data_IF_717956901904
#
_entry.id   IF_717956901904
#
_cell.length_a   1.000
_cell.length_b   1.000
_cell.length_c   1.000
_cell.angle_alpha   90.00
_cell.angle_beta   90.00
_cell.angle_gamma   90.00
#
_symmetry.space_group_name_H-M   'P 1'
#
loop_
_entity.id
_entity.type
_entity.pdbx_description
1 polymer ?
#
# COMPACT_ATOMS: atom_id res chain seq x y z
N UNK A 1 -12.59 8.50 -8.00
CA UNK A 1 -12.98 8.96 -7.33
C UNK A 1 -12.21 9.16 -6.13
N UNK A 2 -12.52 10.91 -5.46
CA UNK A 2 -11.61 11.67 -4.93
C UNK A 2 -12.08 10.86 -3.30
N UNK A 3 -10.70 11.49 -2.94
CA UNK A 3 -10.06 10.70 -1.37
C UNK A 3 -11.53 11.12 -0.51
N UNK A 4 -12.21 11.53 -0.53
CA UNK A 4 -13.65 11.90 0.06
C UNK A 4 -14.66 10.68 0.23
N UNK A 5 -14.36 9.97 -0.61
CA UNK A 5 -15.23 8.40 -0.71
C UNK A 5 -14.05 7.40 -0.38
N UNK A 6 -13.01 7.92 -0.41
CA UNK A 6 -12.10 6.79 0.45
C UNK A 6 -12.04 6.54 2.38
N UNK A 7 -12.41 7.79 2.75
CA UNK A 7 -12.23 7.90 4.07
C UNK A 7 -13.31 6.98 4.82
N UNK A 8 -14.16 6.20 4.23
CA UNK A 8 -15.21 5.06 4.92
C UNK A 8 -14.22 3.73 4.73
N UNK A 9 -13.20 3.69 3.96
CA UNK A 9 -12.21 2.51 4.17
C UNK A 9 -11.38 1.87 5.33
N UNK A 10 -12.23 1.00 5.38
CA UNK A 10 -11.27 0.52 7.16
C UNK A 10 -9.97 0.13 6.37
N UNK A 11 -9.01 0.52 7.30
CA UNK A 11 -7.42 0.46 6.86
C UNK A 11 -7.27 2.03 6.15
N UNK A 12 -8.19 2.70 5.78
CA UNK A 12 -7.69 4.27 5.32
C UNK A 12 -6.44 4.97 6.56
N UNK A 13 -5.71 4.74 7.09
CA UNK A 13 -5.04 4.78 8.51
C UNK A 13 -3.96 5.98 7.81
N UNK A 14 -3.94 7.11 8.27
CA UNK A 14 -2.88 8.39 8.34
C UNK A 14 -1.50 7.89 8.89
N UNK A 15 -1.73 6.54 9.44
CA UNK A 15 -0.45 6.06 10.28
C UNK A 15 1.07 6.20 9.85
N UNK A 16 1.09 6.18 8.10
CA UNK A 16 2.43 6.78 8.18
C UNK A 16 2.72 8.14 7.65
N UNK A 17 1.26 8.79 7.97
CA UNK A 17 1.82 10.51 8.24
C UNK A 17 2.18 10.80 9.61
N UNK A 18 1.55 10.20 10.42
CA UNK A 18 1.31 9.85 12.18
C UNK A 18 2.99 10.54 12.59
N UNK A 19 3.19 8.78 12.29
CA UNK A 19 5.08 8.98 12.45
C UNK A 19 5.87 10.11 11.70
N UNK A 20 5.47 11.11 10.54
CA UNK A 20 6.07 12.22 10.61
C UNK A 20 6.08 13.44 11.16
N UNK A 21 4.65 13.41 11.60
CA UNK A 21 3.93 14.38 12.35
C UNK A 21 2.91 14.15 13.15
N UNK A 22 2.85 13.95 14.44
CA UNK A 22 2.85 12.76 15.24
C UNK A 22 1.92 13.94 15.92
N UNK A 23 2.03 15.41 16.06
CA UNK A 23 1.39 16.35 17.22
C UNK A 23 0.10 16.92 16.31
N UNK A 24 0.33 16.48 14.83
CA UNK A 24 -1.01 17.48 13.73
C UNK A 24 -2.18 16.42 14.12
N UNK A 25 -3.45 16.95 13.78
CA UNK A 25 -4.95 16.55 14.07
C UNK A 25 -4.80 15.52 12.47
N UNK A 26 -5.64 14.72 12.70
CA UNK A 26 -6.01 13.79 10.87
C UNK A 26 -6.42 15.00 10.15
N UNK A 27 -7.54 15.55 10.39
CA UNK A 27 -7.92 17.10 9.55
C UNK A 27 -6.61 17.32 8.93
N UNK A 28 -6.02 17.77 9.88
CA UNK A 28 -4.52 19.03 9.49
C UNK A 28 -3.48 18.42 8.64
N UNK A 29 -3.47 17.23 9.16
CA UNK A 29 -2.37 16.29 7.68
C UNK A 29 -3.09 16.30 6.64
N UNK A 30 -4.69 15.60 6.80
CA UNK A 30 -5.13 15.63 4.84
C UNK A 30 -4.89 17.16 4.45
N UNK A 31 -4.96 17.99 4.92
CA UNK A 31 -5.04 19.11 4.45
C UNK A 31 -3.22 19.82 4.11
N UNK A 32 -2.40 19.64 5.32
CA UNK A 32 -0.87 20.06 4.87
C UNK A 32 -0.74 19.14 4.08
N UNK A 33 -0.72 18.09 3.90
CA UNK A 33 0.23 17.18 2.76
C UNK A 33 -0.76 16.87 1.77
N UNK A 34 -1.76 18.00 1.46
CA UNK A 34 -2.66 18.06 0.44
C UNK A 34 -3.14 16.77 -0.04
N UNK A 35 -3.33 15.71 0.90
CA UNK A 35 -3.49 14.40 1.19
C UNK A 35 -5.49 14.38 0.48
N UNK A 36 -5.82 14.95 0.27
CA UNK A 36 -7.39 14.85 -0.16
C UNK A 36 -7.65 14.92 -1.74
N UNK A 37 -6.01 15.38 -2.46
CA UNK A 37 -6.29 14.84 -4.15
C UNK A 37 -5.40 14.07 -4.65
N UNK A 38 -5.22 12.66 -3.48
CA UNK A 38 -3.93 11.65 -3.97
C UNK A 38 -5.14 10.77 -4.62
N UNK A 39 -4.24 10.59 -5.88
CA UNK A 39 -4.93 9.51 -6.61
C UNK A 39 -4.07 8.46 -6.46
N UNK A 40 -4.98 6.86 -6.92
CA UNK A 40 -4.14 5.61 -6.67
C UNK A 40 -3.22 5.68 -7.59
N UNK A 41 -1.92 5.16 -7.40
CA UNK A 41 -0.67 4.88 -8.07
C UNK A 41 -1.36 4.26 -9.34
N UNK A 42 -0.79 4.92 -10.59
CA UNK A 42 -0.96 4.31 -11.92
C UNK A 42 0.59 2.74 -12.22
N UNK A 43 0.17 2.23 -13.34
CA UNK A 43 0.62 0.85 -13.53
C UNK A 43 2.40 1.43 -13.27
N UNK A 44 2.16 2.46 -14.10
CA UNK A 44 4.09 3.42 -14.08
C UNK A 44 4.70 3.35 -12.66
N UNK A 45 3.43 4.28 -11.98
CA UNK A 45 3.88 4.01 -10.37
C UNK A 45 4.07 3.10 -9.34
N UNK A 46 3.16 2.40 -9.81
CA UNK A 46 3.61 0.64 -9.28
C UNK A 46 5.17 0.05 -9.56
N UNK A 47 5.04 0.04 -10.94
CA UNK A 47 6.08 -0.39 -11.81
C UNK A 47 7.59 0.43 -10.97
N UNK A 48 7.43 1.27 -10.97
CA UNK A 48 8.66 2.33 -10.23
C UNK A 48 9.16 2.06 -8.33
N UNK A 49 7.83 1.27 -8.49
CA UNK A 49 7.96 1.10 -6.72
C UNK A 49 9.04 -0.17 -5.76
N UNK A 50 10.00 -0.05 -5.36
CA UNK A 50 10.67 -0.86 -4.31
C UNK A 50 9.48 -2.10 -3.86
N UNK A 51 9.90 -3.66 -4.25
CA UNK A 51 9.19 -4.37 -3.64
C UNK A 51 8.55 -4.36 -1.79
N UNK A 52 9.33 -3.70 -1.25
CA UNK A 52 9.34 -3.64 0.58
C UNK A 52 8.20 -2.50 0.47
N UNK A 53 8.23 -1.20 -0.47
CA UNK A 53 7.46 -0.26 -0.49
C UNK A 53 5.76 -0.79 -0.69
N UNK A 54 5.57 -1.69 -2.02
CA UNK A 54 4.51 -2.28 -2.33
C UNK A 54 3.88 -3.14 -1.15
N UNK A 55 5.00 -4.30 -0.67
CA UNK A 55 4.21 -5.10 0.56
C UNK A 55 4.03 -4.24 1.49
N UNK A 56 4.62 -2.54 2.34
CA UNK A 56 3.98 -2.08 3.31
C UNK A 56 2.97 -1.73 3.01
N UNK A 57 2.85 -0.83 1.57
CA UNK A 57 1.43 -0.32 0.96
C UNK A 57 -0.03 -1.36 1.55
N UNK A 58 0.15 -2.99 0.80
CA UNK A 58 -0.86 -3.65 1.05
C UNK A 58 -0.93 -3.97 2.75
N UNK A 59 0.10 -4.05 3.42
CA UNK A 59 -0.06 -4.56 4.75
C UNK A 59 -0.94 -3.33 5.73
N UNK A 60 -0.51 -2.28 5.07
CA UNK A 60 -1.06 -1.33 5.52
C UNK A 60 -2.89 -0.58 4.76
N UNK A 61 -3.03 -1.11 3.98
CA UNK A 61 -3.83 -1.23 3.42
C UNK A 61 -5.30 -2.15 3.63
N UNK A 62 -4.79 -3.51 4.31
CA UNK A 62 -5.61 -4.62 4.71
C UNK A 62 -5.18 -4.82 6.66
N UNK A 63 -4.28 -3.99 6.69
CA UNK A 63 -4.49 -3.47 8.27
C UNK A 63 -3.89 -5.15 8.77
N UNK A 64 -2.93 -5.25 8.40
CA UNK A 64 -1.92 -6.85 8.11
C UNK A 64 -0.92 -6.46 8.50
N UNK A 65 0.17 -7.54 9.03
CA UNK A 65 1.78 -7.60 9.80
C UNK A 65 2.64 -7.39 8.43
N UNK A 66 3.52 -7.29 7.98
CA UNK A 66 4.58 -7.20 7.06
C UNK A 66 5.31 -8.58 6.48
N UNK A 67 4.65 -9.33 7.15
CA UNK A 67 4.82 -10.80 6.79
C UNK A 67 3.78 -11.40 5.69
N UNK A 68 2.83 -10.79 5.87
CA UNK A 68 1.50 -11.17 5.80
C UNK A 68 1.11 -12.94 5.94
N UNK A 69 1.42 -12.99 7.02
CA UNK A 69 1.21 -14.88 7.70
C UNK A 69 0.05 -14.86 8.14
N UNK A 70 -0.41 -15.67 7.84
CA UNK A 70 -1.62 -16.41 8.31
C UNK A 70 -2.56 -17.13 7.25
N UNK A 71 -3.71 -18.10 7.98
CA UNK A 71 -4.68 -18.45 7.28
C UNK A 71 -6.08 -17.39 6.86
N UNK A 72 -6.66 -16.33 7.65
CA UNK A 72 -7.89 -15.92 7.65
C UNK A 72 -7.84 -15.44 5.75
N UNK A 73 -9.08 -14.88 5.22
CA UNK A 73 -9.58 -14.59 4.02
C UNK A 73 -8.79 -13.50 3.97
N UNK A 74 -9.07 -12.21 4.98
CA UNK A 74 -8.26 -11.29 4.66
C UNK A 74 -6.89 -11.40 4.32
N UNK A 75 -5.89 -11.92 4.71
CA UNK A 75 -4.71 -12.22 4.26
C UNK A 75 -4.27 -13.04 3.36
N UNK A 76 -5.33 -14.02 2.65
CA UNK A 76 -5.31 -14.21 1.40
C UNK A 76 -5.65 -13.29 0.23
N UNK A 77 -6.35 -12.70 0.71
CA UNK A 77 -6.47 -11.19 -0.64
C UNK A 77 -5.56 -10.33 -0.57
N UNK A 78 -4.72 -10.37 0.84
CA UNK A 78 -3.64 -8.98 0.96
C UNK A 78 -2.26 -9.46 0.19
N UNK A 79 -2.82 -10.91 0.28
CA UNK A 79 -1.08 -11.57 -0.54
C UNK A 79 -1.83 -11.57 -1.78
N UNK A 80 -2.95 -11.82 -2.36
CA UNK A 80 -3.26 -11.90 -4.08
C UNK A 80 -2.77 -10.55 -4.28
N UNK A 81 -3.15 -9.08 -3.67
CA UNK A 81 -3.16 -7.91 -3.99
C UNK A 81 -1.47 -7.62 -3.92
N UNK A 82 -0.86 -7.99 -3.45
CA UNK A 82 0.34 -7.96 -3.28
C UNK A 82 1.16 -8.82 -4.83
N UNK A 83 0.80 -9.92 -5.00
CA UNK A 83 1.23 -10.78 -6.24
C UNK A 83 0.97 -9.90 -7.49
N UNK A 84 -0.29 -9.38 -7.31
CA UNK A 84 -0.73 -8.72 -8.86
C UNK A 84 -0.07 -7.48 -8.91
N UNK A 85 0.07 -6.81 -7.62
CA UNK A 85 0.87 -5.28 -7.81
C UNK A 85 2.78 -5.70 -8.15
N UNK A 86 2.84 -6.59 -7.59
CA UNK A 86 4.17 -7.09 -7.89
C UNK A 86 4.65 -7.76 -9.54
N UNK A 87 3.44 -8.35 -10.31
CA UNK A 87 3.87 -9.03 -11.13
C UNK A 87 3.62 -7.42 -12.18
N UNK A 88 3.21 -6.71 -12.04
CA UNK A 88 2.84 -5.07 -12.52
C UNK A 88 3.86 -4.43 -12.47
N UNK A 89 4.99 -4.43 -11.61
CA UNK A 89 5.90 -3.81 -11.33
C UNK A 89 7.14 -4.72 -11.67
N UNK A 90 6.70 -5.96 -12.39
CA UNK A 90 8.17 -6.83 -13.21
C UNK A 90 8.69 -7.63 -12.43
N UNK A 91 8.27 -7.99 -10.84
CA UNK A 91 9.04 -9.29 -10.15
C UNK A 91 8.67 -10.21 -10.23
N UNK A 92 9.53 -11.24 -10.47
CA UNK A 92 8.94 -12.75 -10.52
C UNK A 92 8.81 -13.46 -9.47
N UNK A 93 7.99 -14.46 -9.44
CA UNK A 93 6.46 -14.83 -8.61
C UNK A 93 7.82 -15.11 -7.47
N UNK A 94 8.87 -16.30 -7.69
CA UNK A 94 9.55 -16.70 -6.68
C UNK A 94 10.15 -15.57 -5.72
N UNK A 95 10.32 -14.17 -6.23
CA UNK A 95 10.87 -13.26 -5.49
C UNK A 95 9.65 -12.74 -4.63
N UNK A 96 8.91 -13.01 -4.87
CA UNK A 96 7.31 -12.51 -4.60
C UNK A 96 7.00 -13.77 -3.18
N UNK A 97 7.16 -14.71 -3.70
CA UNK A 97 6.85 -15.74 -2.52
C UNK A 97 8.17 -15.65 -1.44
N UNK A 98 8.81 -15.26 -2.10
CA UNK A 98 10.49 -15.14 -0.43
C UNK A 98 9.97 -13.66 0.23
N UNK A 99 9.53 -12.77 -0.48
CA UNK A 99 9.08 -11.67 0.33
C UNK A 99 7.94 -11.96 1.27
N UNK A 100 6.86 -12.85 1.13
CA UNK A 100 5.81 -13.24 1.91
C UNK A 100 6.28 -14.60 2.68
N UNK A 101 6.97 -14.94 3.03
CA UNK A 101 7.86 -16.22 3.53
C UNK A 101 7.07 -17.54 2.91
N UNK A 102 6.79 -17.69 2.26
CA UNK A 102 5.89 -18.50 1.39
C UNK A 102 6.45 -19.29 0.32
N UNK A 103 5.85 -20.85 -0.24
CA UNK A 103 6.19 -21.58 -0.80
C UNK A 103 5.65 -20.60 -2.68
N UNK A 104 6.46 -21.28 -3.53
CA UNK A 104 6.14 -20.40 -4.74
C UNK A 104 5.03 -20.99 -5.53
N UNK A 105 4.71 -21.99 -5.12
CA UNK A 105 3.41 -22.78 -6.14
C UNK A 105 2.52 -21.70 -5.27
N UNK A 106 2.38 -21.29 -4.04
CA UNK A 106 1.00 -21.04 -3.07
C UNK A 106 0.64 -18.98 -3.71
N UNK A 107 2.59 -18.90 -3.70
CA UNK A 107 1.87 -17.37 -4.77
C UNK A 107 1.47 -17.87 -6.11
N UNK A 108 1.91 -18.72 -7.36
CA UNK A 108 1.12 -18.71 -8.51
C UNK A 108 -0.47 -19.26 -8.17
N UNK A 109 -0.59 -19.67 -7.14
CA UNK A 109 -2.10 -19.85 -7.06
C UNK A 109 -2.95 -18.37 -6.98
N UNK A 110 -2.34 -17.91 -5.80
CA UNK A 110 -2.67 -16.61 -5.45
C UNK A 110 -2.59 -15.37 -6.66
N UNK A 111 -1.82 -15.26 -7.66
CA UNK A 111 -1.99 -15.02 -9.53
C UNK A 111 -2.96 -15.15 -10.07
N UNK A 112 -3.78 -15.42 -9.80
CA UNK A 112 -5.46 -16.11 -10.58
C UNK A 112 -6.21 -16.24 -9.79
N UNK A 113 -6.24 -15.49 -8.62
CA UNK A 113 -7.34 -15.13 -7.83
C UNK A 113 -7.82 -14.08 -8.00
N UNK A 114 -9.23 -14.24 -8.12
CA UNK A 114 -9.79 -12.58 -8.28
C UNK A 114 -9.44 -11.46 -7.35
N UNK A 115 -8.45 -10.53 -7.73
CA UNK A 115 -8.89 -9.71 -6.68
C UNK A 115 -10.04 -8.50 -6.78
N UNK A 116 -10.95 -7.99 -5.65
CA UNK A 116 -12.13 -7.47 -5.40
C UNK A 116 -11.20 -5.70 -5.89
N UNK A 117 -11.81 -5.23 -7.16
CA UNK A 117 -11.27 -4.30 -7.45
C UNK A 117 -10.97 -2.89 -6.62
N UNK A 118 -11.88 -2.75 -5.51
CA UNK A 118 -11.95 -1.54 -3.93
C UNK A 118 -10.00 -2.46 -3.37
N UNK A 119 -10.26 -3.19 -3.32
CA UNK A 119 -8.85 -3.61 -2.78
C UNK A 119 -7.55 -3.28 -3.26
N UNK A 120 -7.65 -3.72 -4.82
CA UNK A 120 -6.63 -2.90 -5.53
C UNK A 120 -6.24 -1.65 -5.61
N UNK A 121 -7.57 -0.88 -5.73
CA UNK A 121 -7.54 0.42 -5.33
C UNK A 121 -6.84 0.54 -4.08
N UNK A 122 -7.44 0.92 -2.77
CA UNK A 122 -6.93 0.52 -1.60
C UNK A 122 -5.52 0.82 -1.63
N UNK A 123 -4.75 -0.54 -1.96
CA UNK A 123 -3.04 -0.28 -2.30
C UNK A 123 -2.58 0.71 -2.70
N UNK A 124 -3.15 0.40 -4.11
CA UNK A 124 -2.22 1.50 -4.81
C UNK A 124 -2.26 2.59 -4.38
N UNK A 125 -3.55 3.42 -3.99
CA UNK A 125 -3.88 4.57 -2.86
C UNK A 125 -2.85 4.51 -2.08
N UNK A 126 -2.48 3.62 -0.82
CA UNK A 126 -1.88 3.20 0.08
C UNK A 126 -0.65 3.58 -0.50
N UNK A 127 0.04 3.21 -1.76
CA UNK A 127 1.29 3.03 -2.36
C UNK A 127 1.64 4.84 -2.77
N UNK A 128 0.37 5.49 -3.31
CA UNK A 128 0.72 6.94 -3.72
C UNK A 128 0.96 7.56 -2.29
N UNK A 129 0.39 7.52 -0.99
CA UNK A 129 0.19 8.33 0.60
C UNK A 129 1.81 8.10 0.71
N UNK A 130 2.32 6.76 0.94
CA UNK A 130 3.77 6.75 0.92
C UNK A 130 4.97 7.49 0.14
N UNK A 131 4.46 7.52 -1.23
CA UNK A 131 5.67 8.23 -1.73
C UNK A 131 5.25 9.98 -1.49
N UNK A 132 4.15 10.25 -1.32
CA UNK A 132 3.81 12.10 -0.77
C UNK A 132 4.51 12.17 0.66
N UNK A 133 4.44 11.38 1.02
CA UNK A 133 4.53 11.70 2.41
C UNK A 133 6.55 11.43 2.64
N UNK A 134 6.83 10.38 1.94
CA UNK A 134 8.91 10.36 1.54
C UNK A 134 8.93 11.47 0.99
N UNK A 135 8.32 12.38 -0.23
CA UNK A 135 8.31 13.28 -0.99
C UNK A 135 8.46 14.60 0.46
N UNK A 136 7.29 14.46 0.77
CA UNK A 136 7.27 16.06 1.91
C UNK A 136 8.34 15.26 3.35
N UNK A 137 8.31 14.41 3.23
CA UNK A 137 9.07 14.23 4.81
C UNK A 137 10.65 14.86 4.43
N UNK A 138 11.32 14.86 2.72
CA UNK A 138 12.36 14.85 2.62
C UNK A 138 12.31 16.82 2.89
N UNK A 139 11.65 17.18 2.53
CA UNK A 139 11.51 18.74 2.15
C UNK A 139 11.65 19.54 3.48
N UNK A 140 10.65 19.18 4.53
CA UNK A 140 10.43 20.09 5.39
C UNK A 140 11.54 19.69 6.95
N UNK A 141 12.11 18.59 6.88
CA UNK A 141 13.00 18.03 7.77
C UNK A 141 14.33 18.21 7.65
N UNK A 142 14.70 19.26 6.18
CA UNK A 142 16.01 19.16 5.97
C UNK A 142 15.97 21.20 6.62
N UNK A 143 14.95 21.92 6.76
CA UNK A 143 14.67 23.07 7.32
C UNK A 143 14.15 23.54 8.84
N UNK A 144 14.52 22.84 9.92
CA UNK A 144 14.30 22.81 10.97
C UNK A 144 15.91 22.50 11.72
#
# INVERSE_FOLDING_TARGET
>A
MDLIGARTIKGYDCSCFRSAAPRWRKNDLLYKFNIGNVKAASDEEVAAAGQESLLNAVSIAFGTDLGLGGRPQEMVAARATFVRLGRIAGYPTTQLASAMGMKTRGACRLASVDINTQNDRIARTQLSLQRVAAEKGRGDFARQ
#
